data_IF_300292501666
#
_entry.id   IF_300292501666
#
_cell.length_a   1.000
_cell.length_b   1.000
_cell.length_c   1.000
_cell.angle_alpha   90.00
_cell.angle_beta   90.00
_cell.angle_gamma   90.00
#
_symmetry.space_group_name_H-M   'P 1'
#
loop_
_entity.id
_entity.type
_entity.pdbx_description
1 polymer ?
#
# COMPACT_ATOMS: atom_id res chain seq x y z
N UNK A 1 -7.22 33.54 8.62
CA UNK A 1 -7.96 32.11 9.34
C UNK A 1 -7.84 30.74 8.29
N UNK A 2 -7.43 29.66 8.01
CA UNK A 2 -7.62 28.42 7.33
C UNK A 2 -9.08 28.44 7.12
N UNK A 3 -9.68 28.10 5.70
CA UNK A 3 -10.65 27.38 5.27
C UNK A 3 -10.83 25.96 5.79
N UNK A 4 -11.87 25.66 6.53
CA UNK A 4 -12.33 24.83 6.46
C UNK A 4 -11.99 23.19 5.99
N UNK A 5 -11.83 23.42 4.20
CA UNK A 5 -11.09 23.29 2.99
C UNK A 5 -9.95 22.60 3.65
N UNK A 6 -9.37 24.05 3.86
CA UNK A 6 -7.27 23.35 3.91
C UNK A 6 -7.12 23.29 4.88
N UNK A 7 -7.74 23.74 6.04
CA UNK A 7 -8.25 22.55 7.48
C UNK A 7 -8.20 21.12 7.31
N UNK A 8 -8.68 20.51 6.41
CA UNK A 8 -9.29 19.11 6.13
C UNK A 8 -8.06 18.80 5.72
N UNK A 9 -7.47 19.09 4.51
CA UNK A 9 -6.20 18.54 3.55
C UNK A 9 -4.82 18.44 4.35
N UNK A 10 -4.51 19.95 5.52
CA UNK A 10 -3.32 19.89 6.11
C UNK A 10 -3.54 18.49 7.23
N UNK A 11 -5.07 18.06 7.72
CA UNK A 11 -5.23 17.06 7.79
C UNK A 11 -4.97 15.85 7.78
N UNK A 12 -5.01 15.74 6.80
CA UNK A 12 -5.22 14.34 5.86
C UNK A 12 -3.46 14.35 5.64
N UNK A 13 -2.74 15.37 5.13
CA UNK A 13 -1.29 15.58 5.41
C UNK A 13 -0.63 15.12 6.34
N UNK A 14 -1.39 15.51 7.49
CA UNK A 14 -0.21 14.97 8.39
C UNK A 14 -0.40 13.50 9.21
N UNK A 15 -1.70 12.63 8.59
CA UNK A 15 -1.77 11.55 8.93
C UNK A 15 -0.96 10.58 7.87
N UNK A 16 -1.03 11.14 6.49
CA UNK A 16 -0.43 10.29 5.59
C UNK A 16 1.12 10.62 5.68
N UNK A 17 1.71 11.97 6.05
CA UNK A 17 3.00 11.94 6.74
C UNK A 17 3.40 10.88 8.15
N UNK A 18 2.72 11.02 9.47
CA UNK A 18 3.01 10.12 10.19
C UNK A 18 2.86 8.45 9.72
N UNK A 19 1.50 8.11 8.90
CA UNK A 19 1.72 6.96 8.05
C UNK A 19 3.15 6.43 7.58
N UNK A 20 3.63 7.28 6.51
CA UNK A 20 4.85 7.10 6.03
C UNK A 20 5.78 6.95 6.57
N UNK A 21 5.66 7.73 7.94
CA UNK A 21 7.14 7.45 8.85
C UNK A 21 7.18 6.36 9.69
N UNK A 22 6.01 5.90 9.58
CA UNK A 22 5.53 4.40 11.11
C UNK A 22 6.31 3.49 10.06
N UNK A 23 5.29 3.80 8.60
CA UNK A 23 5.80 2.69 7.28
C UNK A 23 7.40 2.67 7.47
N UNK A 24 8.61 3.64 7.13
CA UNK A 24 9.68 3.62 6.78
C UNK A 24 10.29 3.31 7.54
N UNK A 25 9.68 3.21 9.62
CA UNK A 25 10.61 2.44 10.69
C UNK A 25 10.30 1.35 10.21
N UNK A 26 9.21 0.61 9.96
CA UNK A 26 8.81 -0.88 9.36
C UNK A 26 9.73 -1.03 8.11
N UNK A 27 9.77 -0.66 7.42
CA UNK A 27 10.49 -1.07 6.18
C UNK A 27 12.11 -1.25 6.26
N UNK A 28 12.83 -1.32 7.33
CA UNK A 28 13.63 -1.85 7.71
C UNK A 28 14.10 -3.49 7.96
N UNK A 29 12.56 -3.77 7.90
CA UNK A 29 12.71 -5.20 7.93
C UNK A 29 11.59 -6.56 6.64
N UNK A 30 11.02 -5.58 5.78
CA UNK A 30 9.86 -6.18 4.99
C UNK A 30 9.94 -5.23 3.71
N UNK A 31 11.18 -4.84 2.79
CA UNK A 31 11.52 -3.72 1.94
C UNK A 31 10.41 -3.55 1.29
N UNK A 32 9.70 -4.74 -0.04
CA UNK A 32 9.62 -4.45 -0.72
C UNK A 32 7.52 -4.37 -0.48
N UNK A 33 7.27 -4.82 0.28
CA UNK A 33 5.67 -4.30 0.48
C UNK A 33 5.64 -3.18 1.66
N UNK A 34 6.32 -2.48 2.41
CA UNK A 34 6.75 -1.45 3.44
C UNK A 34 6.83 -0.43 2.07
N UNK A 35 7.95 -0.45 1.12
CA UNK A 35 8.22 0.25 0.13
C UNK A 35 6.86 1.15 -1.04
N UNK A 36 5.69 0.01 -1.47
CA UNK A 36 5.20 0.38 -1.92
C UNK A 36 3.83 1.46 -1.23
N UNK A 37 3.27 1.08 0.48
CA UNK A 37 2.60 1.72 1.00
C UNK A 37 3.50 2.95 1.70
N UNK A 38 4.89 2.75 1.37
CA UNK A 38 5.36 4.08 2.12
C UNK A 38 5.17 5.06 1.24
N UNK A 39 5.49 4.29 -0.47
CA UNK A 39 5.36 5.45 -1.70
C UNK A 39 4.00 6.01 -1.79
N UNK A 40 3.01 5.13 -1.23
CA UNK A 40 1.85 5.64 -1.59
C UNK A 40 1.56 6.58 -0.57
N UNK A 41 2.05 6.15 0.69
CA UNK A 41 1.37 7.37 1.73
C UNK A 41 2.34 8.64 1.73
N UNK A 42 3.66 8.65 1.25
CA UNK A 42 4.46 9.96 0.69
C UNK A 42 3.85 10.78 -0.15
N UNK A 43 3.38 9.82 -1.59
CA UNK A 43 2.68 10.50 -2.73
C UNK A 43 1.26 11.39 -2.31
N UNK A 44 0.71 10.49 -1.30
CA UNK A 44 -0.25 10.92 -1.48
C UNK A 44 -0.19 12.68 -0.44
N UNK A 45 0.64 12.28 0.46
CA UNK A 45 0.99 13.68 1.29
C UNK A 45 1.59 14.77 0.69
N UNK A 46 1.99 14.57 -0.58
CA UNK A 46 3.15 15.73 -1.24
C UNK A 46 1.73 16.19 -2.16
N UNK A 47 0.95 15.36 -2.64
CA UNK A 47 -0.27 15.40 -3.66
C UNK A 47 -1.35 17.08 -2.62
N UNK A 48 -1.36 16.10 -1.44
CA UNK A 48 -2.35 17.48 -0.66
C UNK A 48 -1.30 18.70 0.02
N UNK A 49 0.21 18.94 -0.12
CA UNK A 49 0.88 19.41 -0.12
C UNK A 49 0.50 20.78 -1.50
N UNK A 50 0.88 19.82 -2.33
CA UNK A 50 0.59 20.88 -3.66
C UNK A 50 -0.85 21.61 -3.98
N UNK A 51 -1.99 20.64 -3.26
CA UNK A 51 -2.99 21.02 -3.00
C UNK A 51 -3.38 22.69 -2.72
N UNK A 52 -2.97 22.45 -1.27
CA UNK A 52 -2.36 23.39 -0.25
C UNK A 52 -1.70 24.82 -0.86
N UNK A 53 -0.77 24.68 -1.87
CA UNK A 53 0.06 25.80 -2.15
C UNK A 53 -0.27 26.48 -3.41
N UNK A 54 -1.34 25.85 -3.63
CA UNK A 54 -2.35 26.97 -5.14
C UNK A 54 -3.23 27.76 -4.82
N UNK A 55 -2.72 28.92 -4.98
CA UNK A 55 -3.99 30.00 -4.06
C UNK A 55 -5.29 29.95 -4.67
N UNK A 56 -6.13 29.24 -4.10
CA UNK A 56 -7.57 29.19 -4.43
C UNK A 56 -8.51 30.34 -3.56
N UNK A 57 -8.11 31.55 -4.57
CA UNK A 57 -9.58 32.75 -4.36
C UNK A 57 -10.85 32.28 -4.18
N UNK A 58 -10.96 31.38 -4.96
CA UNK A 58 -13.20 31.09 -4.48
C UNK A 58 -13.39 29.76 -4.28
N UNK A 59 -14.15 30.01 -2.94
CA UNK A 59 -14.60 28.87 -2.21
C UNK A 59 -15.90 27.95 -2.93
N UNK A 60 -15.86 27.95 -3.70
CA UNK A 60 -16.81 27.16 -4.66
C UNK A 60 -16.42 25.55 -4.28
N UNK A 61 -17.61 24.71 -3.93
CA UNK A 61 -17.98 23.04 -3.90
C UNK A 61 -17.44 22.54 -5.26
N UNK A 62 -17.52 23.54 -6.14
CA UNK A 62 -17.48 22.84 -7.92
C UNK A 62 -15.74 22.75 -8.19
N UNK A 63 -14.95 24.00 -7.47
CA UNK A 63 -13.50 24.45 -7.90
C UNK A 63 -12.67 23.53 -6.36
N UNK A 64 -13.58 23.33 -4.94
CA UNK A 64 -12.96 22.10 -4.20
C UNK A 64 -12.74 20.87 -4.81
N UNK A 65 -13.84 20.50 -5.65
CA UNK A 65 -14.41 19.30 -5.73
C UNK A 65 -12.88 18.75 -7.20
N UNK A 66 -13.45 19.67 -8.26
CA UNK A 66 -12.23 20.00 -9.21
C UNK A 66 -10.98 19.66 -8.96
N UNK A 67 -10.60 19.87 -7.71
CA UNK A 67 -9.19 19.71 -7.27
C UNK A 67 -9.02 18.68 -6.14
N UNK A 68 -10.00 17.99 -5.84
CA UNK A 68 -10.01 17.12 -4.78
C UNK A 68 -9.08 15.99 -5.22
N UNK A 69 -7.95 15.88 -4.10
CA UNK A 69 -7.12 14.62 -4.88
C UNK A 69 -7.59 13.04 -4.78
N UNK A 70 -8.98 12.90 -4.00
CA UNK A 70 -9.37 12.10 -4.20
C UNK A 70 -9.81 11.58 -5.98
N UNK A 71 -10.17 12.48 -6.61
CA UNK A 71 -10.68 12.59 -8.04
C UNK A 71 -9.56 12.25 -8.85
N UNK A 72 -8.42 13.10 -8.78
CA UNK A 72 -7.58 13.59 -9.86
C UNK A 72 -6.36 12.20 -9.16
N UNK A 73 -5.62 12.22 -8.20
CA UNK A 73 -4.31 11.80 -7.58
C UNK A 73 -4.31 10.08 -7.12
N UNK A 74 -5.71 10.37 -6.07
CA UNK A 74 -5.73 8.98 -5.08
C UNK A 74 -5.99 7.68 -5.85
N UNK A 75 -6.40 7.46 -7.53
CA UNK A 75 -7.00 6.76 -8.46
C UNK A 75 -5.38 6.18 -8.75
N UNK A 76 -4.85 7.21 -9.17
CA UNK A 76 -3.68 6.39 -9.79
C UNK A 76 -2.64 6.27 -8.93
N UNK A 77 -2.80 6.56 -7.07
CA UNK A 77 -1.59 6.32 -6.45
C UNK A 77 -2.14 4.81 -5.94
N UNK A 78 -3.58 4.92 -6.02
CA UNK A 78 -3.98 3.15 -5.36
C UNK A 78 -3.63 1.91 -6.23
N UNK A 79 -2.97 2.11 -7.06
CA UNK A 79 -1.95 0.87 -7.65
C UNK A 79 -1.12 0.71 -6.75
N UNK A 80 -0.38 1.76 -5.85
CA UNK A 80 0.42 1.00 -4.88
C UNK A 80 -0.11 0.12 -3.59
N UNK A 81 -1.45 0.60 -3.53
CA UNK A 81 -2.31 0.08 -2.46
C UNK A 81 -2.38 -1.43 -2.97
N UNK A 82 -2.81 -1.75 -3.92
CA UNK A 82 -3.22 -2.94 -4.76
C UNK A 82 -2.01 -3.94 -4.85
N UNK A 83 -0.85 -3.42 -5.30
CA UNK A 83 0.43 -3.64 -5.12
C UNK A 83 0.75 -4.56 -4.05
N UNK A 84 1.00 -3.44 -3.09
CA UNK A 84 1.02 -3.99 -1.31
C UNK A 84 0.49 -5.23 -0.63
N UNK A 85 -0.49 -4.96 -0.93
CA UNK A 85 -1.60 -6.24 -1.09
C UNK A 85 -1.30 -7.48 -1.76
N UNK A 86 -1.68 -7.94 -2.85
CA UNK A 86 -0.66 -8.53 -3.79
C UNK A 86 0.56 -9.11 -3.60
N UNK A 87 1.50 -8.23 -3.07
CA UNK A 87 3.07 -8.51 -2.87
C UNK A 87 2.48 -9.38 -1.20
N UNK A 88 1.61 -8.99 -0.57
CA UNK A 88 1.43 -9.69 0.80
C UNK A 88 0.79 -10.74 0.39
N UNK A 89 -0.11 -10.92 -0.48
CA UNK A 89 -0.75 -12.33 -0.82
C UNK A 89 -0.02 -13.81 -1.24
N UNK A 90 1.30 -12.70 -2.21
CA UNK A 90 1.90 -13.45 -2.65
C UNK A 90 3.03 -14.09 -1.25
N UNK A 91 4.00 -13.37 -0.80
CA UNK A 91 4.73 -13.73 0.57
C UNK A 91 3.94 -14.99 1.57
N UNK A 92 2.22 -14.60 1.35
CA UNK A 92 1.87 -15.46 2.32
C UNK A 92 1.64 -16.97 1.64
N UNK A 93 1.51 -17.14 0.61
CA UNK A 93 1.58 -18.33 -0.46
C UNK A 93 2.56 -19.08 -0.03
N UNK A 94 3.57 -18.58 -0.54
CA UNK A 94 5.09 -18.97 -0.38
C UNK A 94 5.28 -19.34 0.85
N UNK A 95 4.97 -18.74 2.25
CA UNK A 95 5.24 -19.31 3.70
C UNK A 95 4.12 -20.51 3.82
N UNK A 96 2.91 -20.64 3.36
CA UNK A 96 2.07 -21.87 3.55
C UNK A 96 2.72 -23.00 2.63
N UNK A 97 3.37 -22.54 1.02
CA UNK A 97 4.04 -23.72 0.63
C UNK A 97 5.09 -24.57 1.58
N UNK A 98 5.99 -23.61 2.21
CA UNK A 98 7.12 -24.03 2.61
C UNK A 98 6.78 -25.14 3.86
N UNK A 99 5.66 -24.54 4.81
CA UNK A 99 5.53 -25.24 6.15
C UNK A 99 4.59 -26.48 5.79
N UNK A 100 3.77 -26.55 4.49
CA UNK A 100 3.32 -27.92 4.68
C UNK A 100 4.38 -29.24 3.91
N UNK A 101 5.32 -28.53 3.08
CA UNK A 101 6.65 -29.27 2.78
C UNK A 101 7.55 -30.00 3.42
N UNK A 102 7.36 -29.53 4.44
CA UNK A 102 8.42 -30.07 5.61
C UNK A 102 7.53 -30.95 6.67
N UNK A 103 6.20 -31.21 6.79
CA UNK A 103 5.41 -31.53 7.58
C UNK A 103 4.76 -33.05 6.71
N UNK A 104 4.60 -32.96 5.25
CA UNK A 104 4.02 -34.13 4.11
C UNK A 104 5.45 -35.23 3.53
N UNK A 105 6.64 -34.49 3.91
CA UNK A 105 7.88 -35.49 3.93
C UNK A 105 8.09 -36.77 4.96
N UNK A 106 6.76 -36.79 5.93
CA UNK A 106 6.83 -37.84 6.68
C UNK A 106 5.94 -38.80 6.33
N UNK A 107 4.76 -38.63 5.26
CA UNK A 107 3.69 -39.57 5.15
C UNK A 107 3.19 -39.58 3.34
N UNK A 108 3.40 -41.09 2.91
CA UNK A 108 3.09 -41.01 2.08
C UNK A 108 1.78 -40.86 1.08
N UNK A 109 1.49 -39.68 0.64
CA UNK A 109 0.65 -39.34 0.32
C UNK A 109 0.64 -38.28 -1.07
N UNK A 110 1.20 -39.21 -2.22
CA UNK A 110 1.21 -38.41 -3.68
C UNK A 110 0.44 -37.90 -4.46
N UNK A 111 -0.93 -38.60 -4.17
CA UNK A 111 -1.83 -37.58 -4.90
C UNK A 111 -2.52 -36.27 -4.43
N UNK A 112 -2.67 -36.05 -3.16
CA UNK A 112 -3.10 -34.96 -2.47
C UNK A 112 -1.95 -33.46 -2.87
N UNK A 113 -0.73 -34.27 -2.64
CA UNK A 113 0.07 -33.25 -2.82
C UNK A 113 0.23 -32.37 -4.47
N UNK A 114 0.21 -33.16 -5.40
CA UNK A 114 -0.01 -32.56 -6.62
C UNK A 114 -1.08 -31.21 -6.68
N UNK A 115 -2.68 -31.93 -5.95
CA UNK A 115 -3.66 -30.87 -6.41
C UNK A 115 -3.21 -29.65 -5.42
N UNK A 116 -2.64 -29.63 -4.07
CA UNK A 116 -2.42 -28.75 -2.97
C UNK A 116 -1.52 -27.53 -3.91
N UNK A 117 -0.51 -28.21 -4.49
CA UNK A 117 0.39 -27.45 -5.84
C UNK A 117 0.13 -26.42 -6.20
N UNK A 118 -0.86 -27.46 -7.26
CA UNK A 118 -1.46 -26.35 -8.80
C UNK A 118 -2.16 -25.44 -8.13
N UNK A 119 -3.17 -25.49 -7.07
CA UNK A 119 -4.02 -25.06 -6.07
C UNK A 119 -3.38 -23.34 -5.98
N UNK A 120 -1.93 -23.64 -5.39
CA UNK A 120 -1.24 -22.35 -5.33
C UNK A 120 -0.46 -21.51 -6.39
N UNK A 121 -0.16 -22.45 -7.70
CA UNK A 121 0.42 -22.14 -8.76
C UNK A 121 -1.12 -20.75 -9.20
N UNK A 122 -1.77 -21.50 -8.95
CA UNK A 122 -2.99 -20.82 -9.85
C UNK A 122 -3.16 -19.48 -9.38
N UNK A 123 -3.68 -19.71 -7.46
CA UNK A 123 -3.60 -18.23 -7.00
C UNK A 123 -2.37 -17.53 -7.71
N UNK A 124 -1.20 -17.62 -7.26
CA UNK A 124 -0.47 -16.26 -7.55
C UNK A 124 -0.31 -15.80 -9.08
N UNK A 125 -0.73 -16.61 -10.48
CA UNK A 125 -1.29 -16.26 -11.32
C UNK A 125 -2.07 -15.19 -11.81
N UNK A 126 -3.64 -15.79 -10.80
CA UNK A 126 -4.70 -14.97 -10.86
C UNK A 126 -3.91 -13.27 -10.26
N UNK A 127 -3.49 -13.56 -9.11
CA UNK A 127 -3.06 -12.16 -8.31
C UNK A 127 -2.38 -11.20 -9.56
N UNK A 128 -1.29 -11.68 -9.98
CA UNK A 128 -0.71 -11.30 -11.23
C UNK A 128 -1.24 -10.66 -11.91
N UNK A 129 -2.04 -11.37 -12.90
CA UNK A 129 -3.30 -11.19 -13.52
C UNK A 129 -4.13 -10.06 -13.40
N UNK A 130 -4.39 -9.87 -11.99
CA UNK A 130 -5.70 -9.00 -11.26
C UNK A 130 -4.52 -7.62 -11.30
N UNK A 131 -3.36 -7.33 -11.05
CA UNK A 131 -2.39 -6.38 -11.04
C UNK A 131 -2.39 -6.37 -12.32
N UNK A 132 -1.98 -6.71 -13.67
CA UNK A 132 -1.94 -6.50 -15.02
C UNK A 132 -3.05 -5.92 -15.35
N UNK A 133 -4.15 -6.42 -15.30
CA UNK A 133 -5.35 -5.69 -15.59
C UNK A 133 -5.49 -4.49 -14.62
N UNK A 134 -5.43 -4.22 -13.38
CA UNK A 134 -5.53 -2.78 -12.64
C UNK A 134 -4.04 -2.33 -13.28
N UNK A 135 -3.13 -2.12 -13.65
CA UNK A 135 -2.15 -1.00 -14.11
C UNK A 135 -2.86 -0.84 -15.14
N UNK A 136 -3.80 -1.53 -16.59
CA UNK A 136 -3.97 -1.30 -17.70
C UNK A 136 -5.28 -0.13 -17.49
N UNK A 137 -6.38 -0.19 -16.22
CA UNK A 137 -7.09 0.31 -16.11
C UNK A 137 -6.68 2.11 -15.67
N UNK A 138 -5.43 1.75 -14.53
CA UNK A 138 -4.90 3.32 -14.21
C UNK A 138 -4.23 3.71 -15.22
N UNK A 139 -3.67 3.30 -16.49
CA UNK A 139 -3.38 4.08 -18.10
C UNK A 139 -4.32 4.59 -18.71
N UNK A 140 -5.51 3.91 -18.57
CA UNK A 140 -6.72 4.26 -19.35
C UNK A 140 -7.06 5.47 -18.17
N UNK A 141 -7.21 5.50 -17.36
CA UNK A 141 -7.27 6.50 -16.44
C UNK A 141 -6.36 8.09 -17.09
N UNK A 142 -5.14 7.72 -16.59
CA UNK A 142 -4.42 8.75 -17.28
C UNK A 142 -4.80 8.99 -18.70
N UNK A 143 -4.95 8.07 -19.26
CA UNK A 143 -4.95 8.76 -21.10
C UNK A 143 -6.30 9.68 -20.96
N UNK A 144 -7.64 9.42 -20.42
CA UNK A 144 -8.62 9.95 -20.12
C UNK A 144 -8.13 10.97 -19.94
N UNK A 145 -7.46 11.54 -18.49
CA UNK A 145 -6.87 12.78 -18.09
C UNK A 145 -6.02 13.50 -18.72
N UNK A 146 -4.98 13.22 -19.85
CA UNK A 146 -4.32 13.53 -20.56
C UNK A 146 -4.65 14.13 -21.87
N UNK A 147 -5.93 13.62 -22.26
CA UNK A 147 -6.27 13.25 -23.40
C UNK A 147 -7.38 14.46 -24.01
N UNK A 148 -8.12 15.14 -22.35
CA UNK A 148 -9.07 15.70 -22.89
C UNK A 148 -9.33 17.26 -22.00
N UNK A 149 -9.97 18.27 -22.26
CA UNK A 149 -10.09 19.39 -21.83
C UNK A 149 -10.75 19.56 -20.50
N UNK A 150 -9.97 19.82 -19.13
CA UNK A 150 -10.94 19.47 -17.91
C UNK A 150 -12.11 19.70 -18.15
N UNK A 151 -12.94 20.93 -18.74
CA UNK A 151 -14.41 21.61 -19.12
C UNK A 151 -15.11 20.86 -19.24
N UNK A 152 -14.75 19.41 -20.25
CA UNK A 152 -16.08 18.56 -21.10
C UNK A 152 -16.81 17.76 -19.92
N UNK A 153 -17.89 17.73 -20.13
CA UNK A 153 -18.59 17.04 -19.20
C UNK A 153 -18.26 15.64 -19.76
N UNK A 154 -18.21 15.35 -20.94
CA UNK A 154 -18.11 13.86 -21.35
C UNK A 154 -16.49 13.39 -20.61
N UNK A 155 -15.78 14.06 -20.37
CA UNK A 155 -14.50 13.70 -19.39
C UNK A 155 -14.54 13.42 -17.80
N UNK A 156 -15.06 13.81 -17.48
CA UNK A 156 -15.70 13.98 -16.39
C UNK A 156 -16.93 12.19 -16.04
N UNK A 157 -18.03 12.10 -17.06
CA UNK A 157 -18.11 10.61 -17.28
C UNK A 157 -17.54 9.53 -17.26
N UNK A 158 -16.27 9.93 -18.30
CA UNK A 158 -15.59 8.47 -18.55
C UNK A 158 -14.34 8.31 -16.94
N UNK A 159 -13.76 9.81 -16.58
CA UNK A 159 -13.33 9.56 -15.22
C UNK A 159 -14.20 8.60 -14.32
N UNK A 160 -14.94 8.62 -14.07
CA UNK A 160 -16.12 8.20 -13.16
C UNK A 160 -16.44 6.34 -13.23
N UNK A 161 -16.29 6.09 -14.73
CA UNK A 161 -16.37 4.63 -15.20
C UNK A 161 -15.04 4.18 -15.32
N UNK A 162 -13.97 4.69 -15.74
CA UNK A 162 -12.81 4.76 -15.21
C UNK A 162 -12.54 3.96 -13.70
N UNK A 163 -12.97 4.57 -12.64
CA UNK A 163 -12.88 4.58 -11.63
C UNK A 163 -13.96 3.54 -10.79
N UNK A 164 -14.88 3.39 -11.61
CA UNK A 164 -15.43 2.48 -10.96
C UNK A 164 -15.39 1.30 -11.75
N UNK A 165 -14.54 0.77 -12.90
CA UNK A 165 -14.29 -0.36 -13.55
C UNK A 165 -12.56 -0.51 -12.22
N UNK A 166 -11.61 0.11 -11.89
CA UNK A 166 -10.79 -0.22 -11.05
C UNK A 166 -11.22 -0.89 -9.94
N UNK A 167 -12.57 -0.86 -9.66
CA UNK A 167 -13.21 -1.45 -8.28
C UNK A 167 -13.04 -2.78 -9.26
N UNK A 168 -13.52 -3.76 -10.26
CA UNK A 168 -13.79 -4.78 -10.73
C UNK A 168 -12.31 -5.83 -10.35
N UNK A 169 -11.08 -5.52 -10.38
CA UNK A 169 -10.04 -6.69 -10.00
C UNK A 169 -10.19 -6.29 -8.69
N UNK A 170 -10.49 -5.37 -7.42
CA UNK A 170 -10.44 -5.74 -6.36
C UNK A 170 -11.69 -6.76 -5.81
N UNK A 171 -12.78 -6.71 -6.40
CA UNK A 171 -14.25 -7.59 -6.01
C UNK A 171 -13.50 -9.14 -6.42
N UNK A 172 -12.75 -8.96 -7.39
CA UNK A 172 -12.32 -10.21 -8.02
C UNK A 172 -11.57 -10.39 -6.37
N UNK A 173 -10.32 -10.00 -6.21
CA UNK A 173 -9.27 -10.42 -5.26
C UNK A 173 -10.25 -10.60 -3.90
N UNK A 174 -10.96 -9.83 -3.70
CA UNK A 174 -11.78 -9.97 -2.41
C UNK A 174 -12.38 -11.54 -2.27
N UNK A 175 -13.03 -11.78 -3.64
CA UNK A 175 -13.97 -12.96 -3.33
C UNK A 175 -13.17 -14.23 -3.47
N UNK A 176 -11.74 -14.22 -4.35
CA UNK A 176 -11.19 -15.37 -3.91
C UNK A 176 -10.19 -15.39 -2.81
N UNK A 177 -9.71 -14.38 -1.87
CA UNK A 177 -8.99 -14.35 -0.69
C UNK A 177 -9.95 -14.58 0.64
N UNK A 178 -11.46 -14.21 0.38
CA UNK A 178 -12.19 -14.44 1.54
C UNK A 178 -12.75 -16.45 1.25
N UNK A 179 -12.63 -17.04 0.39
CA UNK A 179 -12.64 -18.55 -0.01
C UNK A 179 -10.93 -18.95 0.41
N UNK A 180 -10.44 -18.64 0.38
CA UNK A 180 -8.75 -19.28 0.45
C UNK A 180 -8.13 -18.96 1.92
N UNK A 181 -7.84 -17.78 2.63
CA UNK A 181 -6.86 -17.39 2.95
C UNK A 181 -7.97 -17.11 4.91
N UNK A 182 -6.67 -17.44 5.59
CA UNK A 182 -7.38 -17.65 7.14
C UNK A 182 -6.77 -15.96 8.06
N UNK A 183 -5.52 -15.55 7.06
CA UNK A 183 -5.27 -14.57 7.77
C UNK A 183 -6.78 -13.04 7.76
N UNK A 184 -6.28 -12.42 8.85
CA UNK A 184 -7.39 -11.71 8.99
C UNK A 184 -6.81 -10.09 7.88
N UNK A 185 -6.16 -9.73 7.98
CA UNK A 185 -4.79 -8.60 6.78
C UNK A 185 -5.36 -9.08 5.54
N UNK A 186 -5.49 -10.37 5.16
CA UNK A 186 -5.78 -11.30 3.73
C UNK A 186 -7.39 -11.19 3.70
N UNK A 187 -8.21 -11.07 4.37
CA UNK A 187 -9.46 -10.69 4.36
C UNK A 187 -10.00 -9.41 4.40
N UNK A 188 -9.17 -8.65 5.49
CA UNK A 188 -10.12 -7.26 5.68
C UNK A 188 -9.01 -6.25 4.97
N UNK A 189 -7.95 -6.52 4.41
CA UNK A 189 -6.97 -5.44 3.70
C UNK A 189 -7.60 -5.17 2.00
N UNK A 190 -8.47 -6.07 1.23
CA UNK A 190 -9.31 -6.41 0.28
C UNK A 190 -10.11 -5.28 0.21
N UNK A 191 -10.88 -6.14 1.70
CA UNK A 191 -11.89 -5.12 1.82
C UNK A 191 -12.11 -3.78 1.74
N UNK A 192 -10.68 -3.48 2.88
CA UNK A 192 -11.17 -1.84 2.82
C UNK A 192 -10.49 -1.22 1.56
N UNK A 193 -9.22 -1.78 1.14
CA UNK A 193 -9.35 -1.15 -0.22
C UNK A 193 -10.11 -1.19 -1.13
N UNK A 194 -11.41 -2.05 -1.32
CA UNK A 194 -12.87 -1.76 -2.22
C UNK A 194 -13.91 -0.84 -1.58
N UNK A 195 -13.81 -0.96 -0.71
CA UNK A 195 -14.46 0.23 0.13
C UNK A 195 -13.80 1.74 -0.17
N UNK A 196 -12.91 1.82 -0.17
CA UNK A 196 -12.06 2.93 -0.71
C UNK A 196 -12.43 3.31 -1.66
N UNK A 197 -12.27 2.29 -2.85
CA UNK A 197 -11.95 2.25 -4.45
C UNK A 197 -13.65 2.58 -4.63
N UNK A 198 -14.23 2.33 -3.95
CA UNK A 198 -16.16 2.37 -3.97
C UNK A 198 -16.05 4.02 -3.41
N UNK A 199 -15.87 4.75 -2.44
CA UNK A 199 -16.16 6.19 -2.18
C UNK A 199 -14.94 6.88 -3.36
N UNK A 200 -14.25 6.74 -4.19
CA UNK A 200 -13.82 7.16 -4.91
C UNK A 200 -14.25 7.11 -6.08
N UNK A 201 -15.18 6.26 -6.41
CA UNK A 201 -16.28 5.89 -7.81
C UNK A 201 -17.41 7.02 -7.41
N UNK A 202 -18.06 7.04 -6.27
CA UNK A 202 -19.04 7.38 -5.65
C UNK A 202 -18.66 9.07 -5.92
N UNK A 203 -17.63 9.27 -5.20
CA UNK A 203 -17.20 10.76 -5.58
C UNK A 203 -17.35 11.45 -6.80
N UNK A 204 -16.43 10.57 -7.86
CA UNK A 204 -16.44 10.38 -8.83
C UNK A 204 -17.77 11.46 -9.92
N UNK A 205 -18.64 10.18 -9.49
CA UNK A 205 -20.07 10.13 -9.73
C UNK A 205 -21.15 10.81 -9.72
N UNK A 206 -20.51 11.73 -8.44
CA UNK A 206 -21.13 12.75 -7.32
C UNK A 206 -20.79 14.10 -8.38
N UNK A 207 -19.22 14.09 -8.54
CA UNK A 207 -19.01 15.28 -9.30
C UNK A 207 -19.62 15.32 -10.54
N UNK A 208 -19.16 14.16 -11.19
CA UNK A 208 -20.59 14.58 -12.39
C UNK A 208 -21.43 14.69 -12.72
N UNK A 209 -22.47 14.94 -11.80
CA UNK A 209 -24.05 15.12 -11.38
C UNK A 209 -24.08 16.37 -11.25
N UNK A 210 -23.01 17.13 -10.20
CA UNK A 210 -22.64 18.44 -9.72
C UNK A 210 -23.20 19.54 -11.11
N UNK A 211 -22.01 18.96 -11.94
CA UNK A 211 -21.27 19.96 -13.00
C UNK A 211 -22.62 19.50 -13.98
N UNK A 212 -23.35 18.51 -14.33
CA UNK A 212 -24.49 18.24 -15.41
C UNK A 212 -25.50 18.27 -14.81
N UNK A 213 -25.83 18.85 -13.86
CA UNK A 213 -27.20 19.61 -13.22
C UNK A 213 -26.78 20.73 -13.37
N UNK A 214 -25.78 21.81 -13.28
CA UNK A 214 -25.29 23.14 -13.54
C UNK A 214 -25.87 23.59 -12.24
N UNK A 215 -25.65 22.54 -11.15
CA UNK A 215 -25.81 23.22 -9.46
C UNK A 215 -27.53 23.15 -9.27
N UNK A 216 -28.55 22.70 -10.24
CA UNK A 216 -29.57 22.90 -9.59
C UNK A 216 -30.33 21.80 -8.89
N UNK A 217 -29.92 20.69 -8.64
CA UNK A 217 -30.21 19.32 -8.14
C UNK A 217 -29.76 18.98 -6.60
N UNK A 218 -28.55 19.55 -6.27
CA UNK A 218 -27.52 18.84 -4.97
C UNK A 218 -27.04 20.17 -5.40
N UNK A 219 -27.65 21.00 -4.19
CA UNK A 219 -26.68 21.55 -3.15
C UNK A 219 -26.10 21.23 -1.73
N UNK A 220 -25.09 20.69 -2.64
CA UNK A 220 -23.70 19.54 -1.65
C UNK A 220 -22.90 20.52 -0.35
N UNK A 221 -22.78 21.21 0.50
CA UNK A 221 -22.01 22.36 1.30
C UNK A 221 -20.48 21.57 1.21
N UNK A 222 -19.43 22.38 1.15
CA UNK A 222 -18.38 21.78 1.28
C UNK A 222 -17.80 20.98 2.16
N UNK A 223 -18.51 21.66 3.52
CA UNK A 223 -18.37 20.15 4.54
C UNK A 223 -19.06 19.05 4.27
N UNK A 224 -20.36 18.85 4.07
CA UNK A 224 -20.87 17.81 3.54
C UNK A 224 -19.93 16.94 2.68
N UNK A 225 -19.23 17.68 1.46
CA UNK A 225 -18.28 16.88 0.77
C UNK A 225 -17.23 16.16 1.31
N UNK A 226 -16.59 17.44 2.45
CA UNK A 226 -15.35 16.58 3.26
C UNK A 226 -15.65 15.46 4.11
N UNK A 227 -16.86 15.38 4.75
CA UNK A 227 -17.26 14.15 5.32
C UNK A 227 -17.52 13.11 4.10
N UNK A 228 -18.20 13.27 3.45
CA UNK A 228 -18.08 12.20 2.36
C UNK A 228 -17.11 11.51 2.06
N UNK A 229 -15.54 12.36 1.99
CA UNK A 229 -14.50 12.01 1.58
C UNK A 229 -13.76 11.54 2.73
N UNK A 230 -13.96 12.01 3.87
CA UNK A 230 -13.59 11.21 5.10
C UNK A 230 -13.81 10.36 5.14
N UNK A 231 -15.04 10.08 5.06
CA UNK A 231 -15.92 9.01 5.82
C UNK A 231 -15.38 7.31 4.85
N UNK A 232 -16.09 7.82 3.60
CA UNK A 232 -15.71 6.62 2.42
C UNK A 232 -14.39 6.64 1.65
N UNK A 233 -13.30 7.16 1.71
CA UNK A 233 -12.32 7.37 1.20
C UNK A 233 -11.13 7.74 2.14
N UNK A 234 -10.81 8.22 2.93
CA UNK A 234 -9.81 7.95 3.47
C UNK A 234 -9.75 7.74 4.69
N UNK A 235 -11.11 7.15 5.28
CA UNK A 235 -11.15 6.13 6.80
C UNK A 235 -10.75 4.75 6.48
N UNK A 236 -11.43 4.12 5.56
CA UNK A 236 -11.09 2.88 5.16
C UNK A 236 -9.36 2.91 4.58
N UNK A 237 -8.96 4.28 3.64
CA UNK A 237 -7.31 3.84 3.16
C UNK A 237 -6.82 4.03 4.67
N UNK A 238 -7.04 4.98 5.01
CA UNK A 238 -6.10 4.84 6.80
C UNK A 238 -6.17 3.32 7.69
N UNK A 239 -7.54 2.64 7.64
CA UNK A 239 -7.74 1.78 8.21
C UNK A 239 -6.71 0.52 7.38
N UNK A 240 -6.27 0.54 6.31
CA UNK A 240 -5.87 -0.32 5.63
C UNK A 240 -4.69 -0.11 5.81
N UNK A 241 -3.88 1.29 6.00
CA UNK A 241 -2.44 1.64 6.35
C UNK A 241 -2.17 1.01 7.56
N UNK A 242 -2.97 1.16 8.58
CA UNK A 242 -2.43 0.99 10.41
C UNK A 242 -2.71 -0.69 10.35
N UNK A 243 -4.28 -1.61 9.40
CA UNK A 243 -4.31 -2.92 9.22
C UNK A 243 -2.48 -3.41 9.06
N UNK A 244 -2.00 -2.63 7.87
CA UNK A 244 -0.23 -2.96 7.08
C UNK A 244 0.13 -2.94 8.31
N UNK A 245 0.17 -1.86 8.74
CA UNK A 245 1.33 -1.88 9.89
C UNK A 245 1.34 -2.77 11.14
N UNK A 246 -0.24 -3.11 11.25
CA UNK A 246 0.02 -4.34 12.37
C UNK A 246 -0.11 -5.77 12.27
N UNK A 247 -0.11 -5.77 11.04
CA UNK A 247 0.35 -7.26 10.29
C UNK A 247 1.48 -7.39 10.73
N UNK A 248 2.24 -8.57 11.81
CA UNK A 248 3.54 -9.20 12.00
C UNK A 248 4.13 -9.08 10.83
N UNK A 249 4.69 -8.71 10.57
CA UNK A 249 5.93 -9.17 9.50
C UNK A 249 6.02 -11.34 9.77
N UNK A 250 5.18 -10.97 8.86
CA UNK A 250 5.89 -12.83 8.52
C UNK A 250 7.17 -13.08 8.48
N UNK A 251 7.69 -13.56 10.07
CA UNK A 251 8.70 -13.54 10.08
C UNK A 251 9.19 -14.41 8.91
N UNK A 252 10.48 -13.59 8.07
CA UNK A 252 10.90 -14.45 6.67
C UNK A 252 12.07 -15.15 7.80
N UNK A 253 11.86 -16.18 7.71
CA UNK A 253 12.38 -17.30 8.68
C UNK A 253 13.42 -16.87 8.24
N UNK A 254 14.64 -16.40 8.78
CA UNK A 254 16.44 -16.18 8.83
C UNK A 254 16.62 -17.31 8.00
N UNK A 255 16.38 -18.53 8.87
CA UNK A 255 16.48 -19.91 8.46
C UNK A 255 16.21 -20.83 6.95
N UNK A 256 15.41 -19.89 5.94
CA UNK A 256 14.48 -20.44 5.01
C UNK A 256 15.58 -19.65 3.99
N UNK A 257 16.90 -19.10 3.83
CA UNK A 257 17.97 -18.82 2.94
C UNK A 257 19.11 -20.55 3.30
N UNK A 258 18.74 -21.48 3.79
CA UNK A 258 19.82 -22.43 3.68
C UNK A 258 19.83 -23.83 3.20
N UNK A 259 18.60 -24.08 2.53
CA UNK A 259 18.64 -24.88 2.07
C UNK A 259 18.18 -25.24 0.22
N UNK A 260 18.81 -24.61 -0.60
CA UNK A 260 18.54 -24.00 -1.45
C UNK A 260 20.16 -24.06 -2.11
N UNK A 261 21.05 -24.57 -3.07
CA UNK A 261 22.23 -24.29 -3.79
C UNK A 261 22.10 -22.53 -4.63
N UNK A 262 22.42 -21.27 -4.36
CA UNK A 262 22.11 -19.93 -5.00
C UNK A 262 23.50 -20.33 -5.93
N UNK A 263 23.14 -20.11 -7.28
CA UNK A 263 23.96 -20.22 -8.30
C UNK A 263 24.32 -18.56 -8.72
N UNK A 264 24.08 -17.65 -8.05
CA UNK A 264 24.17 -16.18 -8.23
C UNK A 264 24.42 -15.47 -6.75
N UNK A 265 26.33 -14.67 -7.21
CA UNK A 265 27.25 -14.58 -6.81
C UNK A 265 26.73 -13.25 -5.81
N UNK A 266 25.50 -12.35 -6.62
CA UNK A 266 25.60 -11.07 -6.29
C UNK A 266 25.21 -10.32 -4.59
N UNK A 267 24.29 -11.69 -4.41
CA UNK A 267 23.52 -11.07 -2.74
C UNK A 267 24.18 -11.69 -1.53
N UNK A 268 25.30 -12.60 -1.98
CA UNK A 268 25.94 -13.32 -1.17
C UNK A 268 26.92 -11.77 -0.65
N UNK A 269 27.54 -11.13 -1.73
CA UNK A 269 28.73 -9.93 -1.04
C UNK A 269 27.73 -9.23 -0.12
N UNK A 270 26.71 -8.74 -0.73
CA UNK A 270 25.98 -7.47 0.34
C UNK A 270 25.90 -7.64 1.95
N UNK A 271 25.83 -9.36 2.14
CA UNK A 271 25.71 -10.22 3.59
C UNK A 271 26.84 -10.11 4.30
N UNK A 272 28.26 -10.95 3.64
CA UNK A 272 29.76 -10.57 3.74
C UNK A 272 29.58 -9.57 3.96
N UNK A 273 29.37 -8.24 3.37
CA UNK A 273 29.74 -7.03 3.93
C UNK A 273 29.15 -6.41 4.97
N UNK A 274 28.10 -6.65 5.34
CA UNK A 274 26.98 -6.28 6.58
C UNK A 274 27.91 -6.96 7.76
N UNK A 275 27.97 -8.61 7.26
CA UNK A 275 28.53 -9.48 8.70
C UNK A 275 30.22 -8.75 9.13
N UNK A 276 30.89 -8.35 8.35
CA UNK A 276 32.21 -8.25 8.28
C UNK A 276 32.19 -6.98 9.51
N UNK A 277 31.28 -5.70 8.85
CA UNK A 277 30.82 -4.53 9.21
C UNK A 277 30.81 -4.94 10.88
N UNK A 278 29.79 -5.82 11.26
CA UNK A 278 29.79 -5.59 12.46
C UNK A 278 30.37 -7.04 13.63
N UNK A 279 31.27 -7.34 12.99
CA UNK A 279 32.01 -7.98 14.00
C UNK A 279 33.72 -6.64 14.03
N UNK A 280 33.67 -5.71 12.49
CA UNK A 280 34.81 -4.78 13.02
C UNK A 280 33.87 -3.91 14.07
N UNK A 281 32.86 -3.56 14.26
CA UNK A 281 32.23 -2.35 15.35
C UNK A 281 32.62 -3.60 17.03
N UNK A 282 32.59 -4.77 17.00
CA UNK A 282 32.58 -5.19 17.97
C UNK A 282 33.82 -5.26 18.39
N UNK A 283 35.06 -5.55 17.52
CA UNK A 283 36.54 -5.69 17.78
C UNK A 283 37.22 -4.15 18.43
N UNK A 284 36.27 -2.99 17.93
CA UNK A 284 37.13 -1.81 18.17
C UNK A 284 36.21 -1.48 19.42
N UNK A 285 34.72 -1.63 19.82
CA UNK A 285 34.61 -1.37 21.23
C UNK A 285 35.30 -2.24 22.15
N UNK A 286 35.99 -3.26 21.80
CA UNK A 286 36.73 -4.46 23.00
C UNK A 286 38.10 -4.35 22.59
N UNK A 287 39.21 -3.64 22.07
CA UNK A 287 40.17 -2.51 22.07
C UNK A 287 40.07 -0.99 22.73
N UNK A 288 38.46 -0.91 22.78
CA UNK A 288 39.12 0.70 23.57
C UNK A 288 38.22 0.17 25.46
N UNK A 289 38.22 -0.82 25.81
CA UNK A 289 38.03 -1.08 27.29
C UNK A 289 38.51 -1.89 27.80
N UNK A 290 39.98 -1.92 27.28
CA UNK A 290 41.08 -2.79 27.81
C UNK A 290 41.23 -1.67 29.62
N UNK A 291 41.03 -2.04 30.80
CA UNK A 291 41.33 -1.20 31.81
C UNK A 291 43.15 -1.46 31.89
N UNK A 292 43.62 -0.46 32.20
CA UNK A 292 45.25 -0.57 32.51
C UNK A 292 44.93 -0.82 33.74
N UNK A 293 45.34 -1.97 34.17
CA UNK A 293 45.54 -2.15 35.56
C UNK A 293 46.68 -2.49 35.93
N UNK A 294 47.43 -1.25 36.12
CA UNK A 294 48.94 -0.97 36.82
C UNK A 294 48.45 -0.98 38.38
N UNK A 295 48.84 -1.84 39.25
CA UNK A 295 49.12 -1.10 41.00
C UNK A 295 48.14 -2.43 41.42
N UNK A 296 49.16 -3.47 42.20
CA UNK A 296 50.49 -3.33 43.04
C UNK A 296 50.98 -4.90 43.37
N UNK A 297 52.21 -5.07 43.22
CA UNK A 297 52.71 -5.85 43.99
C UNK A 297 53.33 -5.98 45.24
N UNK A 298 53.13 -7.06 46.13
CA UNK A 298 53.37 -6.68 47.24
C UNK A 298 54.81 -6.93 47.65
N UNK A 299 55.90 -6.32 48.89
CA UNK A 299 57.05 -6.41 49.14
C UNK A 299 56.74 -6.86 50.58
N UNK A 300 57.64 -8.22 50.84
CA UNK A 300 57.95 -8.26 52.54
C UNK A 300 58.27 -7.82 52.99
#
# INVERSE_FOLDING_TARGET
MLNPAETAWVIYSVIFVLSAVALAFRCTRTLLLSLSLLLFSALTAIAHFVMLARDYRVDTVVVWVDRSAVINLIPIFSILLFAGLVAQQSLSIQHHAHNNNNINTNTNTNTNANNIHQKKHLTAYLNGGLLALYIILIIAFLCVRLAQNDNDPSTRMQMAVCVTLLLVPILLDLIINLRFMRSWFLRFGPLLLAISVFGMALEAWLFYIIIESRGSRLNLSVEAWILIESFVTYFPTIAFLVLAFFTSPLQSSQDYQCSYPPSNTGYRALRFLRRRWRTEESRQQEMTSTPSSQDAMPVP
#
